data_IF_039391556898
#
_entry.id   IF_039391556898
#
_cell.length_a   1.000
_cell.length_b   1.000
_cell.length_c   1.000
_cell.angle_alpha   90.00
_cell.angle_beta   90.00
_cell.angle_gamma   90.00
#
_symmetry.space_group_name_H-M   'P 1'
#
loop_
_entity.id
_entity.type
_entity.pdbx_description
1 polymer ?
#
# COMPACT_ATOMS: atom_id res chain seq x y z
N UNK A 1 -12.61 -7.71 16.49
CA UNK A 1 -11.85 -7.71 16.09
C UNK A 1 -11.27 -6.33 16.85
N UNK A 2 -10.29 -6.33 16.65
CA UNK A 2 -9.03 -5.16 17.61
C UNK A 2 -8.50 -4.50 16.63
N UNK A 3 -7.78 -3.44 17.51
CA UNK A 3 -7.26 -1.86 16.70
C UNK A 3 -6.12 -2.83 15.83
N UNK A 4 -4.94 -3.84 16.22
CA UNK A 4 -3.75 -3.92 15.98
C UNK A 4 -4.77 -4.48 14.15
N UNK A 5 -5.71 -5.77 14.49
CA UNK A 5 -6.12 -6.48 13.22
C UNK A 5 -6.75 -5.59 12.16
N UNK A 6 -7.49 -4.45 12.58
CA UNK A 6 -7.71 -3.58 11.29
C UNK A 6 -6.48 -2.75 10.95
N UNK A 7 -5.92 -2.71 11.61
CA UNK A 7 -4.38 -1.64 10.98
C UNK A 7 -3.74 -2.77 10.13
N UNK A 8 -3.84 -4.15 10.43
CA UNK A 8 -3.03 -5.53 9.56
C UNK A 8 -3.55 -5.55 8.19
N UNK A 9 -5.11 -5.67 8.09
CA UNK A 9 -5.65 -5.55 7.39
C UNK A 9 -5.85 -4.45 6.81
N UNK A 10 -5.76 -3.65 6.91
CA UNK A 10 -5.90 -2.06 6.15
C UNK A 10 -3.93 -2.37 5.47
N UNK A 11 -2.87 -2.45 5.97
CA UNK A 11 -1.55 -2.78 5.41
C UNK A 11 -1.63 -3.58 4.59
N UNK A 12 -2.10 -5.22 4.84
CA UNK A 12 -2.17 -6.11 4.06
C UNK A 12 -3.28 -5.88 2.42
N UNK A 13 -4.07 -5.04 2.76
CA UNK A 13 -4.93 -4.49 1.41
C UNK A 13 -4.31 -3.42 0.50
N UNK A 14 -3.84 -2.32 1.14
CA UNK A 14 -2.70 -1.64 0.64
C UNK A 14 -1.64 -2.37 -0.10
N UNK A 15 -1.13 -3.33 0.31
CA UNK A 15 0.13 -3.93 -0.38
C UNK A 15 -0.11 -4.65 -1.46
N UNK A 16 -1.72 -5.47 -1.65
CA UNK A 16 -2.10 -5.94 -2.70
C UNK A 16 -2.35 -4.51 -3.67
N UNK A 17 -3.16 -3.42 -3.36
CA UNK A 17 -3.22 -2.31 -4.31
C UNK A 17 -2.00 -1.57 -5.11
N UNK A 18 -1.21 -1.68 -4.10
CA UNK A 18 0.01 -1.08 -4.60
C UNK A 18 1.10 -1.72 -5.24
N UNK A 19 0.92 -2.99 -5.48
CA UNK A 19 1.94 -4.17 -5.54
C UNK A 19 3.32 -3.96 -4.90
N UNK A 20 3.33 -3.93 -2.99
CA UNK A 20 4.29 -3.62 -2.31
C UNK A 20 4.22 -4.75 -1.14
N UNK A 21 5.02 -5.03 -0.09
CA UNK A 21 4.89 -6.08 0.42
C UNK A 21 4.54 -5.22 1.89
N UNK A 22 3.89 -5.71 2.73
CA UNK A 22 3.50 -5.22 4.48
C UNK A 22 4.80 -4.30 5.18
N UNK A 23 5.26 -5.43 4.94
CA UNK A 23 6.87 -5.02 5.43
C UNK A 23 7.44 -3.79 5.08
N UNK A 24 6.99 -2.96 3.72
CA UNK A 24 7.65 -2.01 3.15
C UNK A 24 7.03 -0.67 4.17
N UNK A 25 5.79 -0.89 4.64
CA UNK A 25 5.06 0.29 5.95
C UNK A 25 5.63 0.17 6.58
N UNK A 26 6.80 -0.72 7.07
CA UNK A 26 7.38 -0.98 8.68
C UNK A 26 8.90 -0.19 8.49
N UNK A 27 9.56 0.43 7.57
CA UNK A 27 10.69 0.41 6.88
C UNK A 27 10.84 1.95 7.40
N UNK A 28 11.89 2.48 7.99
CA UNK A 28 12.69 3.85 8.68
C UNK A 28 12.85 4.45 7.19
N UNK A 29 12.50 3.91 6.13
CA UNK A 29 12.93 4.88 4.41
C UNK A 29 11.85 4.59 3.98
N UNK A 30 11.47 5.56 2.98
CA UNK A 30 10.99 5.44 1.91
C UNK A 30 11.42 4.45 1.25
N UNK A 31 10.18 3.63 0.75
CA UNK A 31 9.99 2.32 -0.42
C UNK A 31 9.65 3.65 -1.69
N UNK A 32 10.18 2.77 -2.80
CA UNK A 32 9.49 3.55 -3.85
C UNK A 32 9.27 1.96 -4.96
N UNK A 33 8.41 1.96 -5.47
CA UNK A 33 7.56 0.55 -6.03
C UNK A 33 7.14 0.72 -7.62
N UNK A 34 7.12 -0.05 -8.20
CA UNK A 34 6.22 0.43 -9.62
C UNK A 34 5.09 -0.23 -9.35
N UNK A 35 4.20 0.44 -10.40
CA UNK A 35 2.92 0.30 -10.24
C UNK A 35 1.94 -1.28 -10.86
N UNK A 36 1.46 -1.95 -10.28
CA UNK A 36 0.79 -2.97 -10.78
C UNK A 36 0.00 -3.08 -10.17
N UNK A 37 -1.44 -3.04 -10.41
CA UNK A 37 -2.74 -3.47 -9.77
C UNK A 37 -2.64 -4.83 -9.82
N UNK A 38 -2.70 -5.21 -8.58
CA UNK A 38 -2.73 -6.63 -7.63
C UNK A 38 -4.28 -7.19 -8.58
N UNK A 39 -4.96 -8.85 -8.47
CA UNK A 39 -5.80 -9.02 -9.15
C UNK A 39 -7.10 -8.63 -7.69
N UNK A 40 -6.46 -8.45 -6.48
CA UNK A 40 -7.59 -7.89 -5.79
C UNK A 40 -7.25 -5.94 -5.55
N UNK A 41 -6.96 -5.50 -6.22
CA UNK A 41 -6.69 -4.27 -5.93
C UNK A 41 -8.42 -3.39 -5.82
N UNK A 42 -8.52 -2.45 -5.17
CA UNK A 42 -9.43 -1.74 -5.00
C UNK A 42 -10.19 -1.75 -6.10
N UNK A 43 -11.55 -1.78 -6.63
CA UNK A 43 -12.16 -1.48 -8.28
C UNK A 43 -11.88 -0.10 -8.47
N UNK A 44 -11.67 0.50 -7.45
CA UNK A 44 -11.81 2.53 -7.99
C UNK A 44 -10.48 2.50 -8.55
N UNK A 45 -9.24 1.79 -8.23
CA UNK A 45 -8.19 2.21 -8.46
C UNK A 45 -8.29 2.18 -10.56
N UNK A 46 -8.61 3.27 -10.75
CA UNK A 46 -8.13 3.28 -12.39
C UNK A 46 -6.97 3.99 -13.05
N UNK A 47 -6.54 3.34 -14.07
CA UNK A 47 -5.52 4.26 -14.76
C UNK A 47 -5.94 5.45 -15.43
N UNK A 48 -5.17 6.25 -15.38
CA UNK A 48 -4.00 6.35 -15.32
C UNK A 48 -3.48 7.56 -13.85
N UNK A 49 -2.86 6.71 -13.07
CA UNK A 49 -1.75 7.69 -11.84
C UNK A 49 -0.53 7.43 -11.94
N UNK A 50 -0.29 9.05 -11.91
CA UNK A 50 1.11 8.93 -11.92
C UNK A 50 1.71 9.11 -10.78
N UNK A 51 1.49 8.75 -9.39
CA UNK A 51 1.88 7.97 -8.01
C UNK A 51 0.98 7.88 -6.91
N UNK A 52 1.37 7.16 -6.52
CA UNK A 52 0.27 6.67 -5.15
C UNK A 52 1.33 7.03 -4.35
N UNK A 53 0.73 8.07 -3.03
CA UNK A 53 1.34 8.00 -1.91
C UNK A 53 0.62 7.27 -0.35
N UNK A 54 1.37 6.17 0.19
CA UNK A 54 0.47 5.50 1.28
C UNK A 54 1.47 5.86 2.56
N UNK A 55 0.89 6.30 3.51
CA UNK A 55 1.56 6.46 4.89
C UNK A 55 0.85 5.68 6.24
N UNK A 56 1.27 4.72 6.61
CA UNK A 56 0.91 4.48 8.12
C UNK A 56 1.44 5.11 9.50
N UNK A 57 2.18 5.91 9.25
CA UNK A 57 3.11 6.96 10.19
C UNK A 57 4.10 6.87 10.29
N UNK A 58 4.97 6.04 9.54
CA UNK A 58 6.15 5.55 9.22
C UNK A 58 7.01 5.66 7.78
N UNK A 59 6.11 6.14 6.87
CA UNK A 59 5.83 6.28 5.19
C UNK A 59 6.51 5.35 4.21
N UNK A 60 6.10 5.75 3.28
CA UNK A 60 5.97 5.00 1.81
C UNK A 60 5.23 5.65 0.37
N UNK A 61 6.01 5.52 -0.50
CA UNK A 61 5.34 6.31 -1.51
C UNK A 61 5.67 5.10 -3.16
N UNK A 62 4.84 5.32 -4.51
CA UNK A 62 4.82 4.61 -5.18
C UNK A 62 4.63 5.12 -6.77
N UNK A 63 5.50 4.73 -7.44
CA UNK A 63 5.52 5.43 -8.95
C UNK A 63 4.55 4.48 -9.94
#
# INVERSE_FOLDING_TARGET
>A
MTNKQILQIAMEQSAMDISCKVEDFLKNSPVVVNYNAGPSAKKYYKEPKACIFVSYGRTLLHL
#
